data_IF_548643609475
#
_entry.id   IF_548643609475
#
_cell.length_a   1.000
_cell.length_b   1.000
_cell.length_c   1.000
_cell.angle_alpha   90.00
_cell.angle_beta   90.00
_cell.angle_gamma   90.00
#
_symmetry.space_group_name_H-M   'P 1'
#
loop_
_entity.id
_entity.type
_entity.pdbx_description
1 polymer ?
#
# COMPACT_ATOMS: atom_id res chain seq x y z
N UNK A 1 21.32 -7.92 9.91
CA UNK A 1 19.27 -7.68 9.97
C UNK A 1 18.63 -6.43 8.93
N UNK A 2 18.53 -6.62 7.91
CA UNK A 2 17.88 -6.09 7.04
C UNK A 2 16.69 -6.55 6.83
N UNK A 3 15.91 -5.99 7.83
CA UNK A 3 14.16 -6.08 6.88
C UNK A 3 14.29 -5.63 6.07
N UNK A 4 14.10 -5.97 4.62
CA UNK A 4 13.95 -5.22 3.44
C UNK A 4 12.82 -3.91 3.55
N UNK A 5 13.37 -3.01 3.13
CA UNK A 5 13.19 -1.79 3.07
C UNK A 5 11.37 -1.91 2.24
N UNK A 6 10.65 -1.74 3.09
CA UNK A 6 9.09 -1.33 1.94
C UNK A 6 9.70 -0.62 0.71
N UNK A 7 9.09 -1.14 -0.69
CA UNK A 7 9.32 -0.61 -1.77
C UNK A 7 8.11 0.56 -2.08
N UNK A 8 7.51 0.34 -1.11
CA UNK A 8 5.94 1.18 -1.08
C UNK A 8 6.50 2.61 0.62
N UNK A 9 5.87 3.66 -0.27
CA UNK A 9 5.83 4.91 0.49
C UNK A 9 4.64 5.90 0.55
N UNK A 10 3.66 5.60 1.56
CA UNK A 10 2.45 6.43 1.85
C UNK A 10 2.97 8.07 1.75
N UNK A 11 1.89 9.07 1.05
CA UNK A 11 1.84 10.03 1.47
C UNK A 11 0.72 10.48 1.84
N UNK A 12 0.65 11.33 3.28
CA UNK A 12 -1.06 11.96 3.26
C UNK A 12 -0.86 12.98 3.58
N UNK A 13 -2.21 13.83 3.61
CA UNK A 13 -2.73 14.98 3.47
C UNK A 13 -2.91 15.26 2.07
N UNK A 14 -2.89 14.87 1.08
CA UNK A 14 -2.83 15.13 -0.45
C UNK A 14 -4.08 15.85 -1.28
N UNK A 15 -4.75 16.15 -0.14
CA UNK A 15 -5.75 16.90 -0.54
C UNK A 15 -5.56 18.50 -1.42
N UNK A 16 -4.67 18.62 -0.60
CA UNK A 16 -3.71 19.89 -1.58
C UNK A 16 -2.81 20.09 -2.86
N UNK A 17 -2.94 18.71 -3.36
CA UNK A 17 -1.93 18.43 -4.43
C UNK A 17 -3.12 17.82 -5.12
N UNK A 18 -3.15 18.01 -6.30
CA UNK A 18 -3.42 17.32 -7.66
C UNK A 18 -2.95 16.38 -8.00
N UNK A 19 -3.49 15.04 -8.58
CA UNK A 19 -2.78 13.44 -8.54
C UNK A 19 -1.44 13.77 -9.49
N UNK A 20 -2.09 14.78 -10.78
CA UNK A 20 -0.76 14.82 -11.58
C UNK A 20 0.29 15.92 -11.36
N UNK A 21 -0.41 17.14 -9.81
CA UNK A 21 1.08 17.68 -9.11
C UNK A 21 1.90 16.49 -8.56
N UNK A 22 1.50 15.34 -7.89
CA UNK A 22 1.77 14.63 -7.13
C UNK A 22 2.57 14.01 -8.03
N UNK A 23 2.22 13.06 -8.70
CA UNK A 23 3.11 12.44 -9.56
C UNK A 23 4.65 13.43 -10.31
N UNK A 24 4.68 14.50 -10.61
CA UNK A 24 5.37 15.43 -10.90
C UNK A 24 6.42 15.59 -10.15
N UNK A 25 5.53 16.38 -8.56
CA UNK A 25 6.44 16.08 -7.46
C UNK A 25 7.06 14.70 -7.25
N UNK A 26 6.97 13.69 -7.12
CA UNK A 26 7.72 12.01 -6.92
C UNK A 26 8.68 11.78 -7.71
N UNK A 27 8.32 12.51 -9.28
CA UNK A 27 9.38 12.24 -10.45
C UNK A 27 10.27 13.22 -9.85
N UNK A 28 10.49 14.66 -9.86
CA UNK A 28 11.44 15.39 -9.48
C UNK A 28 11.89 15.50 -8.34
N UNK A 29 11.45 14.43 -6.96
CA UNK A 29 12.65 13.84 -5.67
C UNK A 29 13.44 12.80 -6.12
N UNK A 30 12.52 12.16 -7.14
CA UNK A 30 12.97 10.60 -6.73
C UNK A 30 14.61 10.26 -7.87
N UNK A 31 14.16 11.35 -8.88
CA UNK A 31 14.98 11.20 -10.33
C UNK A 31 14.28 10.26 -11.21
N UNK A 32 13.38 9.93 -10.93
CA UNK A 32 12.65 8.82 -11.34
C UNK A 32 11.33 8.97 -12.25
N UNK A 33 10.93 7.50 -13.51
CA UNK A 33 9.43 8.10 -14.42
C UNK A 33 8.62 7.44 -13.75
N UNK A 34 7.16 8.29 -13.51
CA UNK A 34 5.85 7.46 -12.88
C UNK A 34 5.15 6.19 -14.16
N UNK A 35 5.23 5.16 -13.87
CA UNK A 35 4.78 4.00 -14.87
C UNK A 35 5.23 3.37 -15.13
N UNK A 36 6.94 4.00 -15.75
CA UNK A 36 7.92 2.59 -16.08
C UNK A 36 8.84 2.68 -14.81
N UNK A 37 9.18 3.65 -13.44
CA UNK A 37 10.35 2.97 -12.86
C UNK A 37 9.30 3.26 -11.19
N UNK A 38 8.04 3.57 -11.10
CA UNK A 38 7.16 3.88 -9.90
C UNK A 38 5.88 3.78 -10.46
N UNK A 39 4.95 3.49 -9.53
CA UNK A 39 3.18 3.54 -10.04
C UNK A 39 2.77 4.65 -8.68
N UNK A 40 2.01 5.30 -8.89
CA UNK A 40 1.20 6.16 -7.80
C UNK A 40 -0.12 5.42 -7.87
N UNK A 41 -0.43 5.21 -6.52
CA UNK A 41 -2.21 4.56 -6.16
C UNK A 41 -2.76 5.82 -5.84
N UNK A 42 -4.01 6.37 -6.29
CA UNK A 42 -4.58 7.23 -4.85
C UNK A 42 -5.56 6.79 -4.38
N UNK A 43 -5.24 7.07 -3.13
CA UNK A 43 -6.79 6.92 -2.06
C UNK A 43 -7.29 8.03 -1.20
N UNK A 44 -8.37 8.29 -2.18
CA UNK A 44 -9.12 9.92 -1.79
C UNK A 44 -9.94 9.47 -0.77
N UNK A 45 -10.34 8.34 -0.20
CA UNK A 45 -11.00 8.35 1.16
C UNK A 45 -10.00 8.29 2.33
N UNK A 46 -9.27 7.98 2.63
CA UNK A 46 -8.12 8.48 3.81
C UNK A 46 -7.37 9.66 3.21
N UNK A 47 -7.69 10.62 2.46
CA UNK A 47 -6.62 11.25 1.48
C UNK A 47 -5.17 11.51 1.97
N UNK A 48 -5.07 10.36 1.19
CA UNK A 48 -3.73 9.35 1.52
C UNK A 48 -3.17 9.05 -0.82
N UNK A 49 -1.99 8.81 -0.75
CA UNK A 49 -1.60 8.04 -1.65
C UNK A 49 -0.54 7.19 -1.21
N UNK A 50 -0.16 6.12 -2.37
CA UNK A 50 1.42 5.18 -2.33
C UNK A 50 1.69 5.47 -3.71
N UNK A 51 2.90 5.46 -3.09
CA UNK A 51 3.51 5.65 -4.22
C UNK A 51 4.76 3.90 -3.77
N UNK A 52 5.01 3.16 -5.11
CA UNK A 52 5.09 1.95 -5.38
C UNK A 52 6.71 2.01 -5.91
N UNK A 53 8.08 1.87 -5.78
CA UNK A 53 8.78 1.77 -6.12
C UNK A 53 8.96 0.48 -7.15
N UNK A 54 8.98 0.59 -8.67
CA UNK A 54 9.68 -0.64 -9.40
C UNK A 54 11.14 -0.82 -9.00
N UNK A 55 12.00 0.22 -9.42
CA UNK A 55 13.57 0.48 -9.33
C UNK A 55 14.01 0.40 -7.60
N UNK A 56 14.29 -0.27 -7.75
CA UNK A 56 15.39 -0.43 -6.62
C UNK A 56 15.56 1.00 -5.98
N UNK A 57 15.27 1.32 -4.80
CA UNK A 57 15.59 2.67 -4.15
C UNK A 57 15.77 2.42 -2.75
N UNK A 58 16.67 3.61 -2.40
CA UNK A 58 16.79 3.41 -1.00
C UNK A 58 15.68 4.62 -0.37
N UNK A 59 14.54 4.29 -0.05
CA UNK A 59 13.01 4.57 0.41
C UNK A 59 13.24 5.47 1.72
N UNK A 60 14.22 4.93 2.57
CA UNK A 60 14.55 6.04 3.68
C UNK A 60 15.33 7.48 3.23
N UNK A 61 16.55 7.18 2.16
CA UNK A 61 16.67 8.44 1.56
C UNK A 61 16.06 9.04 0.86
N UNK A 62 15.03 8.77 0.50
CA UNK A 62 13.80 9.00 -0.59
C UNK A 62 12.82 10.03 0.24
N UNK A 63 12.22 9.09 1.55
CA UNK A 63 11.80 9.84 2.31
C UNK A 63 12.22 11.11 3.21
N UNK A 64 13.93 11.32 3.51
CA UNK A 64 14.58 12.28 3.89
C UNK A 64 14.48 13.28 3.07
N UNK A 65 14.91 13.45 1.46
CA UNK A 65 14.64 14.37 0.34
C UNK A 65 13.23 15.08 0.24
N UNK A 66 12.23 14.10 0.19
CA UNK A 66 10.66 14.45 0.52
C UNK A 66 10.41 15.39 1.95
N UNK A 67 10.86 15.27 3.02
CA UNK A 67 10.73 16.46 4.72
C UNK A 67 11.51 17.72 3.89
N UNK A 68 12.74 17.46 3.09
CA UNK A 68 13.37 18.77 2.52
C UNK A 68 12.79 19.49 1.56
N UNK A 69 12.09 18.94 0.87
CA UNK A 69 11.53 19.21 -0.23
C UNK A 69 10.09 20.19 -0.52
N UNK A 70 10.89 21.41 -0.61
CA UNK A 70 9.96 23.24 -0.58
C UNK A 70 8.11 22.89 -1.02
N UNK A 71 8.06 21.83 -1.70
CA UNK A 71 6.78 21.76 -2.27
C UNK A 71 5.35 20.67 -0.86
N UNK A 72 7.04 19.86 -0.80
CA UNK A 72 6.20 19.12 0.73
C UNK A 72 5.42 19.21 1.92
N UNK A 73 6.49 20.26 1.78
CA UNK A 73 6.12 21.41 3.02
C UNK A 73 5.26 22.31 3.20
N UNK A 74 4.85 22.66 1.51
CA UNK A 74 4.11 24.00 1.36
C UNK A 74 2.65 23.17 1.55
N UNK A 75 2.81 22.01 0.78
CA UNK A 75 1.28 21.28 0.57
C UNK A 75 0.96 20.83 2.05
N UNK A 76 2.04 21.07 2.60
CA UNK A 76 1.42 19.93 4.44
C UNK A 76 1.79 18.33 4.04
N UNK A 77 2.18 18.06 3.13
CA UNK A 77 2.24 16.40 2.68
C UNK A 77 2.84 15.51 3.50
N UNK A 78 3.14 14.46 4.27
CA UNK A 78 3.78 13.63 5.07
C UNK A 78 4.29 12.35 3.91
N UNK A 79 4.93 12.25 4.38
CA UNK A 79 5.91 10.60 3.49
C UNK A 79 5.99 10.01 4.57
N UNK A 80 5.98 8.25 4.45
CA UNK A 80 6.39 7.24 5.72
C UNK A 80 6.08 6.17 4.77
N UNK A 81 7.20 5.18 5.00
CA UNK A 81 7.03 3.80 4.41
C UNK A 81 5.85 3.04 4.89
N UNK A 82 5.66 2.48 4.15
CA UNK A 82 4.21 1.48 4.19
C UNK A 82 4.28 0.35 4.92
N UNK A 83 3.68 0.13 5.25
CA UNK A 83 3.84 -0.48 7.14
C UNK A 83 3.64 -2.32 5.60
N UNK A 84 4.30 -3.57 6.02
CA UNK A 84 3.75 -4.35 6.09
C UNK A 84 1.80 -4.98 6.84
N UNK A 85 1.30 -5.18 6.03
CA UNK A 85 0.20 -5.20 6.66
C UNK A 85 0.06 -7.22 6.53
N UNK A 86 -0.89 -7.59 7.74
CA UNK A 86 -1.41 -8.59 7.37
C UNK A 86 -2.79 -8.85 7.25
N UNK A 87 -3.26 -8.25 7.00
CA UNK A 87 -4.65 -8.08 6.85
C UNK A 87 -5.11 -7.56 5.45
N UNK A 88 -5.89 -7.80 4.90
CA UNK A 88 -6.83 -7.67 3.40
C UNK A 88 -8.27 -7.64 3.72
N UNK A 89 -8.76 -6.66 3.14
CA UNK A 89 -10.29 -6.28 2.29
C UNK A 89 -10.72 -7.01 1.58
N UNK A 90 -11.54 -7.88 1.76
CA UNK A 90 -11.77 -8.29 0.60
C UNK A 90 -13.30 -8.25 0.03
N UNK A 91 -13.77 -7.49 -1.20
CA UNK A 91 -14.70 -6.87 -1.30
C UNK A 91 -15.59 -7.53 -2.34
N UNK A 92 -17.11 -6.77 -2.61
CA UNK A 92 -18.38 -7.10 -3.41
C UNK A 92 -18.20 -8.64 -3.57
N UNK A 93 -18.48 -9.55 -2.38
CA UNK A 93 -18.94 -11.25 -1.82
C UNK A 93 -20.25 -11.33 -2.72
N UNK A 94 -20.08 -11.98 -3.29
CA UNK A 94 -21.32 -13.05 -3.46
C UNK A 94 -22.32 -13.11 -2.23
N UNK A 95 -23.10 -13.09 -2.52
CA UNK A 95 -24.05 -13.54 -1.18
C UNK A 95 -24.21 -14.64 -1.06
N UNK A 96 -24.01 -14.82 0.64
CA UNK A 96 -23.97 -16.52 1.43
C UNK A 96 -22.82 -17.27 0.95
N UNK A 97 -21.22 -16.64 0.76
CA UNK A 97 -20.06 -16.60 0.78
C UNK A 97 -19.96 -17.55 1.94
N UNK A 98 -19.51 -19.06 2.42
CA UNK A 98 -18.68 -19.54 3.55
C UNK A 98 -17.56 -18.65 4.18
N UNK A 99 -16.89 -18.89 5.16
CA UNK A 99 -16.12 -18.70 5.88
C UNK A 99 -14.94 -19.69 5.34
N UNK A 100 -15.49 -20.97 5.39
CA UNK A 100 -14.80 -22.21 5.00
C UNK A 100 -13.87 -21.63 3.34
N UNK A 101 -15.01 -21.17 2.40
CA UNK A 101 -14.56 -21.04 1.30
C UNK A 101 -13.71 -20.09 0.85
N UNK A 102 -13.89 -18.69 1.87
CA UNK A 102 -12.89 -17.45 1.96
C UNK A 102 -11.48 -17.87 1.92
N UNK A 103 -11.46 -18.90 3.22
CA UNK A 103 -10.23 -19.47 4.04
C UNK A 103 -8.99 -20.21 2.71
N UNK A 104 -10.14 -21.03 2.32
CA UNK A 104 -9.50 -22.26 1.11
C UNK A 104 -9.17 -21.59 -0.15
N UNK A 105 -9.83 -20.71 -0.16
CA UNK A 105 -9.51 -19.33 -1.44
C UNK A 105 -8.22 -18.60 -1.40
N UNK A 106 -8.06 -18.21 -0.09
CA UNK A 106 -7.22 -17.09 0.43
C UNK A 106 -5.87 -17.75 0.66
N UNK A 107 -5.83 -19.16 1.29
CA UNK A 107 -4.81 -19.74 1.48
C UNK A 107 -4.30 -20.77 0.10
N UNK A 108 -4.58 -20.42 -0.71
CA UNK A 108 -4.47 -21.03 -2.27
C UNK A 108 -3.24 -20.48 -2.89
N UNK A 109 -2.16 -20.74 -2.92
CA UNK A 109 -0.72 -21.03 -3.57
C UNK A 109 -0.65 -20.27 -4.52
N UNK A 110 -2.44 -20.87 -5.08
CA UNK A 110 -2.57 -20.69 -7.15
C UNK A 110 -2.87 -19.23 -7.23
N UNK A 111 -3.79 -18.58 -6.20
CA UNK A 111 -4.46 -17.44 -5.74
C UNK A 111 -3.39 -16.12 -5.66
N UNK A 112 -2.11 -16.69 -5.32
CA UNK A 112 -0.90 -15.70 -4.43
C UNK A 112 -1.12 -15.76 -3.20
N UNK A 113 -2.03 -16.59 -2.36
CA UNK A 113 -2.59 -16.93 -1.25
C UNK A 113 -1.45 -17.00 -0.48
N UNK A 114 -1.82 -17.23 1.21
CA UNK A 114 -0.50 -17.81 2.44
C UNK A 114 -2.02 -18.17 3.27
N UNK A 115 -1.06 -18.86 4.56
CA UNK A 115 -1.94 -19.37 5.68
C UNK A 115 -3.14 -18.41 6.31
N UNK A 116 -4.03 -18.33 6.47
CA UNK A 116 -5.21 -17.25 6.80
C UNK A 116 -5.51 -18.01 8.42
N UNK A 117 -5.36 -16.83 9.26
CA UNK A 117 -5.32 -16.78 10.42
C UNK A 117 -7.12 -16.32 11.17
N UNK A 118 -7.60 -15.80 10.34
CA UNK A 118 -9.11 -15.41 10.37
C UNK A 118 -9.52 -14.82 9.77
N UNK A 119 -10.95 -14.89 9.98
CA UNK A 119 -11.84 -13.87 8.40
C UNK A 119 -13.04 -13.56 9.68
N UNK A 120 -13.18 -11.99 9.35
CA UNK A 120 -14.49 -11.32 10.06
C UNK A 120 -15.22 -10.78 8.77
N UNK A 121 -16.09 -11.00 8.36
CA UNK A 121 -17.31 -10.54 7.88
C UNK A 121 -18.22 -9.67 8.18
N UNK A 122 -18.52 -8.68 7.40
CA UNK A 122 -19.38 -7.83 6.77
C UNK A 122 -20.63 -7.94 6.31
N UNK A 123 -21.36 -8.22 6.29
CA UNK A 123 -22.52 -9.24 5.28
C UNK A 123 -22.91 -7.53 5.02
N UNK A 124 -23.61 -6.43 5.97
CA UNK A 124 -24.04 -5.43 5.63
C UNK A 124 -23.29 -4.57 4.25
N UNK A 125 -22.11 -5.21 4.07
CA UNK A 125 -21.20 -3.83 2.60
C UNK A 125 -20.86 -5.29 1.90
N UNK A 126 -21.16 -6.30 1.75
CA UNK A 126 -20.45 -7.67 1.09
C UNK A 126 -19.18 -7.57 1.06
N UNK A 127 -18.47 -7.71 2.23
CA UNK A 127 -17.18 -7.71 2.34
C UNK A 127 -16.60 -8.28 3.98
N UNK A 128 -15.31 -9.10 3.47
CA UNK A 128 -14.93 -9.54 4.72
C UNK A 128 -13.14 -8.77 4.80
N UNK A 129 -12.87 -8.79 5.88
CA UNK A 129 -11.36 -8.79 6.36
C UNK A 129 -10.67 -10.02 6.25
N UNK A 130 -9.57 -9.99 5.90
CA UNK A 130 -8.95 -11.53 5.86
C UNK A 130 -7.53 -11.36 6.72
N UNK A 131 -7.12 -12.26 7.67
CA UNK A 131 -6.26 -12.19 8.16
C UNK A 131 -5.28 -13.58 7.98
N UNK A 132 -3.87 -12.85 7.64
CA UNK A 132 -3.23 -13.95 7.34
C UNK A 132 -2.20 -14.34 8.63
N UNK A 133 -1.39 -15.53 8.49
CA UNK A 133 -0.31 -15.21 9.78
C UNK A 133 1.10 -14.92 9.08
N UNK A 134 1.69 -13.86 10.31
CA UNK A 134 2.62 -13.16 9.57
C UNK A 134 3.47 -14.18 8.74
N UNK A 135 3.77 -13.39 7.93
CA UNK A 135 4.88 -13.97 6.88
C UNK A 135 6.74 -13.59 7.67
N UNK A 136 6.76 -14.70 8.53
CA UNK A 136 8.12 -14.71 8.90
C UNK A 136 8.66 -14.40 7.31
N UNK A 137 9.34 -13.76 7.27
CA UNK A 137 10.33 -13.60 6.20
C UNK A 137 11.24 -14.66 6.19
N UNK A 138 11.41 -15.91 5.30
CA UNK A 138 12.46 -16.84 5.29
C UNK A 138 13.59 -16.59 5.63
N UNK A 139 13.56 -16.90 7.15
CA UNK A 139 14.66 -16.81 7.78
C UNK A 139 16.49 -16.50 6.70
#
# INVERSE_FOLDING_TARGET
DSAEASPSVVFENIERCSPDCLRMLLESISELTVDADFTVEMIPERNAAVATFIKSIDTKEFIEKCSQHKRVTEFKLTARLLELTQTIKAENLPDNISIDYLTVYFESARNGGGPVSGVQFFPEENSAIITFFDRKGNT
#
